data_IF_980290995484
#
_entry.id   IF_980290995484
#
_cell.length_a   1.000
_cell.length_b   1.000
_cell.length_c   1.000
_cell.angle_alpha   90.00
_cell.angle_beta   90.00
_cell.angle_gamma   90.00
#
_symmetry.space_group_name_H-M   'P 1'
#
loop_
_entity.id
_entity.type
_entity.pdbx_description
1 polymer ?
#
# COMPACT_ATOMS: atom_id res chain seq x y z
N UNK A 1 71.58 51.25 56.67
CA UNK A 1 70.71 49.71 57.14
C UNK A 1 69.10 49.62 55.87
N UNK A 2 68.97 51.26 55.61
CA UNK A 2 67.58 51.29 54.94
C UNK A 2 67.83 50.89 53.41
N UNK A 3 68.39 50.56 52.86
CA UNK A 3 68.61 50.68 51.29
C UNK A 3 68.76 49.37 51.03
N UNK A 4 69.52 48.15 51.88
CA UNK A 4 69.60 46.97 52.14
C UNK A 4 68.45 46.08 52.08
N UNK A 5 67.70 46.22 52.94
CA UNK A 5 66.34 46.40 53.10
C UNK A 5 64.80 46.29 51.93
N UNK A 6 65.12 47.85 51.77
CA UNK A 6 64.50 47.69 50.18
C UNK A 6 65.03 47.01 49.23
N UNK A 7 66.44 46.54 48.76
CA UNK A 7 66.85 45.60 47.82
C UNK A 7 66.38 44.18 47.92
N UNK A 8 66.26 44.09 49.53
CA UNK A 8 66.16 42.83 49.52
C UNK A 8 64.17 42.38 49.22
N UNK A 9 64.09 43.66 49.36
CA UNK A 9 62.44 43.19 49.09
C UNK A 9 61.95 43.53 47.56
N UNK A 10 62.55 43.89 47.07
CA UNK A 10 63.10 43.64 45.21
C UNK A 10 63.03 42.67 44.89
N UNK A 11 63.97 42.00 45.10
CA UNK A 11 64.49 40.70 44.86
C UNK A 11 63.43 39.63 44.87
N UNK A 12 62.81 39.59 46.49
CA UNK A 12 61.81 39.00 46.84
C UNK A 12 60.31 39.02 45.62
N UNK A 13 60.44 40.28 45.42
CA UNK A 13 58.85 40.38 44.85
C UNK A 13 59.38 40.02 43.16
N UNK A 14 60.82 39.93 42.84
CA UNK A 14 60.89 39.36 41.39
C UNK A 14 61.00 37.66 41.44
N UNK A 15 60.85 37.24 42.60
CA UNK A 15 61.82 36.07 42.68
C UNK A 15 59.73 35.37 42.40
N UNK A 16 59.05 35.98 43.56
CA UNK A 16 57.88 35.66 43.61
C UNK A 16 56.88 35.76 42.04
N UNK A 17 57.33 36.45 41.44
CA UNK A 17 56.85 37.10 40.05
C UNK A 17 57.38 35.91 38.93
N UNK A 18 58.77 35.71 39.05
CA UNK A 18 59.69 34.78 38.24
C UNK A 18 58.88 33.18 38.73
N UNK A 19 58.64 32.77 40.34
CA UNK A 19 58.14 31.65 39.98
C UNK A 19 56.52 31.56 39.90
N UNK A 20 55.39 32.60 39.42
CA UNK A 20 54.34 32.86 39.51
C UNK A 20 54.17 32.71 37.60
N UNK A 21 55.19 32.94 37.17
CA UNK A 21 55.36 33.28 35.85
C UNK A 21 55.31 31.52 35.22
N UNK A 22 56.23 31.16 35.83
CA UNK A 22 56.62 29.61 35.71
C UNK A 22 55.84 28.95 35.65
N UNK A 23 54.31 29.24 37.35
CA UNK A 23 53.11 28.28 37.24
C UNK A 23 51.98 28.42 36.26
N UNK A 24 52.09 29.61 35.74
CA UNK A 24 51.29 30.05 34.80
C UNK A 24 51.70 29.28 33.08
N UNK A 25 52.90 29.03 32.84
CA UNK A 25 53.19 28.62 31.97
C UNK A 25 52.67 26.83 31.83
N UNK A 26 52.30 26.12 32.74
CA UNK A 26 51.98 25.07 32.89
C UNK A 26 50.50 24.62 33.11
N UNK A 27 49.41 25.75 32.23
CA UNK A 27 48.39 25.72 31.84
C UNK A 27 48.17 24.50 30.79
N UNK A 28 48.56 23.07 30.71
CA UNK A 28 48.05 22.34 30.18
C UNK A 28 46.59 22.77 28.67
N UNK A 29 47.07 23.14 27.20
CA UNK A 29 46.05 23.49 26.64
C UNK A 29 45.07 22.32 26.35
N UNK A 30 43.94 22.66 27.12
CA UNK A 30 43.00 21.64 26.91
C UNK A 30 42.52 21.55 25.67
N UNK A 31 42.80 20.24 24.89
CA UNK A 31 42.72 20.87 23.26
C UNK A 31 41.20 20.66 23.11
N UNK A 32 40.93 21.58 22.19
CA UNK A 32 39.24 21.87 21.91
C UNK A 32 39.45 21.09 21.03
N UNK A 33 38.38 20.02 20.80
CA UNK A 33 37.71 18.97 20.44
C UNK A 33 37.09 19.43 19.28
N UNK A 34 37.33 19.75 17.62
CA UNK A 34 36.44 20.52 16.95
C UNK A 34 36.70 19.90 15.41
N UNK A 35 36.07 20.31 14.52
CA UNK A 35 36.78 19.62 12.95
C UNK A 35 37.39 19.42 12.24
N UNK A 36 38.21 21.03 12.79
CA UNK A 36 39.42 20.58 12.20
C UNK A 36 40.25 19.96 13.01
N UNK A 37 40.30 19.67 14.95
CA UNK A 37 41.27 18.60 14.83
C UNK A 37 40.97 16.91 14.04
N UNK A 38 39.17 17.01 14.13
CA UNK A 38 39.04 15.73 13.44
C UNK A 38 39.96 15.40 11.90
N UNK A 39 40.17 16.14 10.95
CA UNK A 39 40.69 16.57 10.09
C UNK A 39 42.20 16.45 10.75
N UNK A 40 42.61 16.96 11.59
CA UNK A 40 44.31 15.97 11.68
C UNK A 40 44.30 15.39 12.12
N UNK A 41 43.89 14.42 12.91
CA UNK A 41 43.60 13.00 13.76
C UNK A 41 43.50 12.14 11.92
N UNK A 42 42.92 12.53 10.85
CA UNK A 42 42.92 12.28 9.39
C UNK A 42 43.92 12.37 9.19
N UNK A 43 44.88 13.20 8.94
CA UNK A 43 45.96 13.23 8.06
C UNK A 43 46.81 12.45 9.18
N UNK A 44 46.85 12.34 10.78
CA UNK A 44 48.12 11.54 11.24
C UNK A 44 47.64 10.30 10.88
N UNK A 45 46.57 9.58 10.77
CA UNK A 45 46.30 8.29 10.40
C UNK A 45 46.61 7.68 9.33
N UNK A 46 46.82 8.85 8.09
CA UNK A 46 46.72 8.34 6.42
C UNK A 46 48.61 8.92 6.32
N UNK A 47 49.19 9.12 7.34
CA UNK A 47 50.86 8.92 8.10
C UNK A 47 51.57 7.80 8.53
N UNK A 48 50.45 6.88 8.85
CA UNK A 48 50.75 5.78 9.65
C UNK A 48 50.38 5.92 10.69
N UNK A 49 49.85 6.53 11.77
CA UNK A 49 49.51 6.93 12.97
C UNK A 49 47.97 5.81 13.34
N UNK A 50 48.56 4.75 12.98
CA UNK A 50 46.94 3.89 13.50
C UNK A 50 46.06 4.05 14.71
N UNK A 51 46.98 4.36 15.60
CA UNK A 51 46.21 4.67 17.02
C UNK A 51 45.39 5.98 17.21
N UNK A 52 45.47 6.79 16.22
CA UNK A 52 44.54 7.67 16.76
C UNK A 52 42.54 7.39 15.95
N UNK A 53 42.97 6.12 15.24
CA UNK A 53 41.36 5.30 15.09
C UNK A 53 40.78 5.46 16.34
N UNK A 54 41.39 4.93 17.50
CA UNK A 54 40.84 4.99 18.91
C UNK A 54 40.37 6.59 19.15
N UNK A 55 40.95 7.24 18.91
CA UNK A 55 40.67 8.89 19.26
C UNK A 55 39.49 9.21 18.32
N UNK A 56 39.29 8.75 17.21
CA UNK A 56 38.59 9.13 16.43
C UNK A 56 37.35 8.50 16.53
N UNK A 57 37.11 7.39 17.18
CA UNK A 57 36.05 6.44 18.06
C UNK A 57 35.29 6.85 19.39
N UNK A 58 36.35 7.43 19.97
CA UNK A 58 35.71 8.09 21.34
C UNK A 58 35.23 8.90 21.02
N UNK A 59 35.73 10.50 19.95
CA UNK A 59 35.04 11.44 19.79
C UNK A 59 33.59 11.50 18.95
N UNK A 60 33.64 9.95 18.34
CA UNK A 60 32.62 9.68 17.83
C UNK A 60 31.34 9.22 18.65
N UNK A 61 31.78 8.23 19.45
CA UNK A 61 30.93 7.77 20.86
C UNK A 61 30.43 9.30 21.64
N UNK A 62 31.76 9.88 22.00
CA UNK A 62 30.97 10.75 22.80
C UNK A 62 29.93 12.10 23.10
N UNK A 63 28.75 11.79 23.50
CA UNK A 63 27.51 12.13 23.74
C UNK A 63 27.36 13.37 23.92
N UNK A 64 28.68 13.70 24.80
CA UNK A 64 28.35 15.21 25.34
C UNK A 64 28.80 16.56 24.42
N UNK A 65 29.71 16.32 22.90
CA UNK A 65 30.16 16.83 21.77
C UNK A 65 29.06 17.39 20.87
N UNK A 66 29.19 17.96 20.35
CA UNK A 66 28.36 18.84 19.56
C UNK A 66 27.98 17.61 18.07
N UNK A 67 26.87 17.89 17.42
CA UNK A 67 26.76 16.85 16.52
C UNK A 67 27.37 16.96 15.11
N UNK A 68 27.95 18.28 14.68
CA UNK A 68 28.55 18.47 13.76
C UNK A 68 30.03 17.79 13.58
N UNK A 69 30.56 17.86 14.83
CA UNK A 69 31.81 17.15 15.52
C UNK A 69 32.29 15.45 15.58
N UNK A 70 30.92 15.06 15.79
CA UNK A 70 30.90 13.65 15.58
C UNK A 70 30.19 13.13 14.58
N UNK A 71 29.65 13.65 13.54
CA UNK A 71 29.07 13.01 12.47
C UNK A 71 30.58 13.18 11.52
N UNK A 72 31.46 14.49 11.60
CA UNK A 72 32.32 14.35 11.38
C UNK A 72 33.63 13.49 11.06
N UNK A 73 33.65 13.06 12.71
CA UNK A 73 34.48 11.75 13.19
C UNK A 73 33.86 10.50 12.63
N UNK A 74 32.46 10.51 12.56
CA UNK A 74 31.81 9.29 11.96
C UNK A 74 32.17 9.15 10.32
N UNK A 75 32.15 10.68 9.27
CA UNK A 75 32.21 10.42 8.20
C UNK A 75 34.04 9.92 7.82
N UNK A 76 34.80 10.88 8.90
CA UNK A 76 36.56 10.32 8.54
C UNK A 76 36.77 8.92 9.31
N UNK A 77 36.05 8.30 10.36
CA UNK A 77 36.14 6.37 10.46
C UNK A 77 35.65 5.61 9.15
N UNK A 78 34.82 6.31 8.29
CA UNK A 78 33.93 5.45 7.52
C UNK A 78 35.30 5.58 6.02
N UNK A 79 35.65 6.63 5.66
CA UNK A 79 36.79 6.82 4.80
C UNK A 79 37.86 6.45 5.03
N UNK A 80 38.42 5.63 6.49
CA UNK A 80 39.61 4.94 7.01
C UNK A 80 39.41 3.98 6.19
N UNK A 81 38.21 3.01 6.00
CA UNK A 81 37.67 1.07 6.20
C UNK A 81 38.81 0.63 7.14
N UNK A 82 39.37 0.90 8.49
CA UNK A 82 39.63 -0.11 9.31
C UNK A 82 38.76 -0.34 9.87
N UNK A 83 39.36 -2.15 10.12
CA UNK A 83 38.36 -2.70 10.86
C UNK A 83 37.55 -2.30 12.05
N UNK A 84 38.34 -1.89 13.12
CA UNK A 84 38.09 -1.50 14.63
C UNK A 84 37.01 0.18 14.15
N UNK A 85 37.32 0.73 13.27
CA UNK A 85 36.67 2.11 12.90
C UNK A 85 34.78 1.03 12.43
N UNK A 86 34.74 0.09 11.40
CA UNK A 86 33.77 -0.22 11.05
C UNK A 86 32.92 -0.84 12.19
N UNK A 87 33.48 -1.78 12.73
CA UNK A 87 33.36 -2.63 13.88
C UNK A 87 32.77 -1.53 15.39
N UNK A 88 33.38 0.20 15.54
CA UNK A 88 33.16 0.76 16.27
C UNK A 88 31.19 1.62 15.55
N UNK A 89 31.35 1.67 13.94
CA UNK A 89 30.31 1.88 13.00
C UNK A 89 29.19 0.77 13.45
N UNK A 90 29.20 0.09 13.09
CA UNK A 90 28.17 -1.27 13.28
C UNK A 90 28.10 -1.44 14.91
N UNK A 91 28.36 -1.56 16.19
CA UNK A 91 27.97 -1.58 17.03
C UNK A 91 27.06 -0.49 17.67
N UNK A 92 27.78 0.81 17.31
CA UNK A 92 26.58 2.44 17.38
C UNK A 92 25.40 1.83 16.84
N UNK A 93 25.26 1.39 15.65
CA UNK A 93 23.81 1.03 14.72
C UNK A 93 23.00 -0.07 15.56
N UNK A 94 23.81 -0.98 16.36
CA UNK A 94 22.94 -2.47 16.40
C UNK A 94 23.19 -1.78 18.18
N UNK A 95 23.23 -1.24 18.97
CA UNK A 95 23.20 -1.16 20.40
C UNK A 95 21.90 -0.12 20.92
N UNK A 96 22.04 0.97 20.03
CA UNK A 96 21.07 1.81 19.91
C UNK A 96 20.36 2.92 21.25
N UNK A 97 21.09 2.75 22.88
CA UNK A 97 20.51 2.89 23.20
C UNK A 97 20.38 4.35 23.92
N UNK A 98 20.11 5.28 23.45
CA UNK A 98 20.03 6.48 23.06
C UNK A 98 20.56 7.54 21.62
N UNK A 99 19.39 7.12 20.99
CA UNK A 99 19.92 7.79 20.02
C UNK A 99 19.43 8.95 19.43
N UNK A 100 21.30 10.11 19.11
CA UNK A 100 21.16 10.58 18.11
C UNK A 100 20.85 10.36 16.43
N UNK A 101 19.35 10.75 16.23
CA UNK A 101 18.39 9.56 15.28
C UNK A 101 19.33 10.69 13.72
N UNK A 102 19.95 11.56 13.95
CA UNK A 102 20.62 12.00 13.11
C UNK A 102 21.96 11.23 12.62
N UNK A 103 22.73 11.37 13.98
CA UNK A 103 23.82 10.16 13.86
C UNK A 103 24.14 9.00 12.94
N UNK A 104 22.84 8.24 13.84
CA UNK A 104 22.42 6.85 13.10
C UNK A 104 22.01 7.01 11.92
N UNK A 105 21.55 7.68 11.49
CA UNK A 105 20.88 7.69 9.97
C UNK A 105 21.93 7.93 8.94
N UNK A 106 22.78 8.75 9.60
CA UNK A 106 24.08 9.00 8.81
C UNK A 106 25.15 7.83 8.84
N UNK A 107 25.01 6.62 9.77
CA UNK A 107 25.77 5.68 10.12
C UNK A 107 24.79 4.65 9.26
N UNK A 108 24.05 4.45 9.33
CA UNK A 108 22.94 3.91 8.43
C UNK A 108 23.33 4.02 6.87
N UNK A 109 23.22 4.87 6.50
CA UNK A 109 23.77 5.49 5.08
C UNK A 109 25.06 4.89 4.80
N UNK A 110 26.42 5.64 5.73
CA UNK A 110 27.72 4.64 5.40
C UNK A 110 28.01 3.49 5.01
N UNK A 111 26.76 2.26 6.16
CA UNK A 111 26.92 1.24 5.73
C UNK A 111 26.05 0.51 4.31
N UNK A 112 24.90 0.93 4.27
CA UNK A 112 24.13 0.43 3.57
C UNK A 112 24.93 0.81 1.87
N UNK A 113 25.91 1.28 1.82
CA UNK A 113 27.08 1.72 0.85
C UNK A 113 27.21 0.21 0.26
N UNK A 114 27.48 -1.03 0.98
CA UNK A 114 28.04 -2.01 0.96
C UNK A 114 26.64 -3.01 1.37
N UNK A 115 26.41 -3.65 0.11
CA UNK A 115 24.81 -4.66 0.56
C UNK A 115 24.75 -6.30 0.80
N UNK A 116 26.61 -6.47 2.00
CA UNK A 116 26.31 -7.21 2.43
C UNK A 116 25.34 -7.98 3.19
N UNK A 117 25.42 -9.44 3.91
CA UNK A 117 24.74 -9.78 4.50
C UNK A 117 24.19 -8.75 6.03
N UNK A 118 26.09 -9.23 6.42
CA UNK A 118 26.18 -8.88 8.09
C UNK A 118 25.52 -7.47 7.96
N UNK A 119 25.70 -6.30 6.83
CA UNK A 119 25.27 -5.20 6.62
C UNK A 119 24.01 -4.67 7.08
N UNK A 120 22.85 -5.54 6.26
CA UNK A 120 21.74 -5.90 6.24
C UNK A 120 21.47 -6.54 7.47
N UNK A 121 22.07 -7.66 7.93
CA UNK A 121 21.36 -7.98 9.36
C UNK A 121 22.09 -6.72 10.47
N UNK A 122 22.82 -5.73 10.42
CA UNK A 122 23.44 -4.69 11.45
C UNK A 122 22.37 -3.52 11.27
N UNK A 123 21.94 -3.56 9.98
CA UNK A 123 20.89 -2.34 9.81
C UNK A 123 19.17 -2.74 10.36
N UNK A 124 19.17 -4.18 10.03
CA UNK A 124 17.81 -4.71 10.35
C UNK A 124 18.20 -4.58 12.18
N UNK A 125 19.15 -5.08 12.69
CA UNK A 125 19.11 -5.13 14.06
C UNK A 125 19.47 -3.76 14.94
N UNK A 126 19.14 -2.88 14.17
CA UNK A 126 19.37 -1.38 14.79
C UNK A 126 18.16 -0.93 14.63
N UNK A 127 17.33 -1.15 13.42
CA UNK A 127 15.69 -0.74 13.63
C UNK A 127 14.92 -1.30 14.24
N UNK A 128 15.14 -2.61 14.69
CA UNK A 128 14.48 -3.62 15.62
C UNK A 128 14.81 -2.79 17.54
N UNK A 129 16.31 -2.60 17.50
CA UNK A 129 16.41 -2.02 18.85
C UNK A 129 16.12 -0.84 19.26
N UNK A 130 16.25 0.03 18.12
CA UNK A 130 15.53 1.35 18.42
C UNK A 130 13.69 1.18 18.30
N UNK A 131 13.13 0.77 17.43
CA UNK A 131 11.60 0.84 17.80
C UNK A 131 11.43 -0.20 19.39
N UNK A 132 12.28 -1.40 19.62
CA UNK A 132 12.45 -2.11 20.75
C UNK A 132 11.93 -0.76 22.07
N UNK A 133 13.18 0.14 22.31
CA UNK A 133 13.41 1.04 22.99
C UNK A 133 12.16 1.76 23.04
N UNK A 134 11.83 2.22 21.85
CA UNK A 134 10.70 3.37 21.55
C UNK A 134 9.67 2.86 22.52
N UNK A 135 9.19 1.87 21.88
CA UNK A 135 7.80 0.66 22.30
C UNK A 135 7.87 1.09 24.40
N UNK A 136 8.79 0.75 24.77
CA UNK A 136 9.56 0.46 26.03
C UNK A 136 9.21 2.06 26.95
N UNK A 137 9.43 2.64 26.19
CA UNK A 137 9.64 4.19 26.58
C UNK A 137 8.10 4.77 26.46
N UNK A 138 7.75 4.69 25.22
CA UNK A 138 6.19 5.10 25.03
C UNK A 138 5.14 4.05 26.20
N UNK A 139 5.44 2.86 26.08
CA UNK A 139 4.80 2.18 27.18
C UNK A 139 4.78 2.19 28.35
N UNK A 140 5.46 2.74 28.88
CA UNK A 140 6.13 3.10 30.20
C UNK A 140 5.70 4.55 30.62
N UNK A 141 5.61 5.70 29.24
CA UNK A 141 4.62 6.51 29.74
C UNK A 141 3.43 6.50 29.73
N UNK A 142 2.68 6.12 29.20
CA UNK A 142 1.65 5.40 28.78
C UNK A 142 0.75 4.84 30.21
N UNK A 143 1.42 4.15 30.76
CA UNK A 143 0.78 3.48 32.04
C UNK A 143 0.96 4.51 33.13
N UNK A 144 2.03 5.41 32.85
CA UNK A 144 2.39 6.49 34.38
C UNK A 144 1.39 7.45 33.95
N UNK A 145 0.67 7.72 32.83
CA UNK A 145 -0.52 8.61 32.19
C UNK A 145 -1.47 8.28 32.94
N UNK A 146 -1.61 7.15 32.94
CA UNK A 146 -2.95 6.12 33.09
C UNK A 146 -3.17 5.98 34.83
N UNK A 147 -2.68 6.33 35.23
CA UNK A 147 -2.37 6.21 36.84
C UNK A 147 -2.68 8.09 37.50
N UNK A 148 -2.50 9.09 36.46
CA UNK A 148 -2.92 10.43 36.97
C UNK A 148 -4.57 10.84 36.76
N UNK A 149 -4.89 11.02 37.61
CA UNK A 149 -6.48 11.47 37.84
C UNK A 149 -6.98 12.38 35.91
N UNK A 150 -8.14 11.66 36.36
CA UNK A 150 -8.86 12.51 34.97
C UNK A 150 -9.05 13.88 34.13
N UNK A 151 -8.48 14.53 34.69
CA UNK A 151 -8.33 16.19 34.31
C UNK A 151 -7.69 16.23 33.31
N UNK A 152 -6.99 14.74 32.56
CA UNK A 152 -6.43 14.34 31.15
C UNK A 152 -7.60 15.08 30.37
N UNK A 153 -7.51 15.98 29.87
CA UNK A 153 -8.54 16.60 28.54
C UNK A 153 -8.51 15.39 27.51
N UNK A 154 -9.70 14.39 27.25
CA UNK A 154 -10.05 13.74 26.28
C UNK A 154 -9.50 14.19 24.67
N UNK A 155 -9.54 15.58 24.71
CA UNK A 155 -8.98 15.77 23.15
C UNK A 155 -7.42 15.28 23.28
N UNK A 156 -7.05 15.42 24.15
CA UNK A 156 -4.79 15.38 24.11
C UNK A 156 -5.10 13.81 23.66
N UNK A 157 -5.66 13.01 24.65
CA UNK A 157 -5.41 11.63 24.12
C UNK A 157 -6.28 11.55 22.80
N UNK A 158 -7.21 11.74 22.42
CA UNK A 158 -7.72 11.63 20.91
C UNK A 158 -6.45 11.93 20.08
N UNK A 159 -5.92 13.26 20.43
CA UNK A 159 -4.83 13.57 18.94
C UNK A 159 -3.40 12.23 19.46
N UNK A 160 -3.27 11.78 20.49
CA UNK A 160 -2.09 11.00 20.67
C UNK A 160 -2.30 10.01 19.90
N UNK A 161 -3.96 9.17 20.04
CA UNK A 161 -4.34 8.23 19.43
C UNK A 161 -3.99 8.15 17.78
N UNK A 162 -4.90 9.81 17.31
CA UNK A 162 -4.50 10.00 15.90
C UNK A 162 -3.64 10.01 15.77
N UNK A 163 -2.25 10.31 16.13
CA UNK A 163 -0.67 10.49 15.80
C UNK A 163 0.31 9.09 15.68
N UNK A 164 -0.44 8.39 16.69
CA UNK A 164 -0.28 6.98 16.68
C UNK A 164 -0.73 5.98 16.18
N UNK A 165 -2.06 6.31 15.32
CA UNK A 165 -2.32 5.63 14.36
C UNK A 165 -1.76 6.36 13.05
N UNK A 166 -1.33 7.44 12.58
CA UNK A 166 -0.45 7.41 11.13
C UNK A 166 0.48 7.19 11.64
N UNK A 167 1.33 7.28 12.59
CA UNK A 167 2.48 6.25 12.45
C UNK A 167 2.66 5.01 12.35
N UNK A 168 1.73 4.73 12.69
CA UNK A 168 1.46 3.21 12.33
C UNK A 168 1.01 3.10 10.89
N UNK A 169 0.69 3.46 10.39
CA UNK A 169 0.03 3.62 8.73
C UNK A 169 1.79 3.82 7.91
N UNK A 170 2.28 5.14 8.44
CA UNK A 170 3.80 5.16 7.57
C UNK A 170 4.92 4.15 7.98
N UNK A 171 4.67 2.93 9.27
CA UNK A 171 5.44 1.93 9.02
C UNK A 171 5.25 1.25 8.18
N UNK A 172 3.80 0.92 7.82
CA UNK A 172 3.31 -0.05 7.04
C UNK A 172 3.63 0.26 5.66
N UNK A 173 3.36 1.67 5.27
CA UNK A 173 4.17 2.13 4.31
C UNK A 173 5.09 1.85 3.60
N UNK A 174 6.42 2.16 4.43
CA UNK A 174 7.84 1.80 4.22
C UNK A 174 8.25 0.14 3.80
N UNK A 175 7.26 -0.69 4.60
CA UNK A 175 7.25 -2.19 5.06
C UNK A 175 7.06 -2.69 3.44
N UNK A 176 6.11 -1.91 3.25
CA UNK A 176 5.30 -2.30 2.19
C UNK A 176 6.08 -1.96 0.80
N UNK A 177 6.67 -1.09 0.97
CA UNK A 177 7.64 -0.23 0.17
C UNK A 177 9.27 -1.18 -0.05
N UNK A 178 9.07 -1.15 1.26
CA UNK A 178 10.17 -2.76 1.31
C UNK A 178 10.32 -3.53 0.40
N UNK A 179 9.36 -3.88 0.97
CA UNK A 179 8.97 -5.79 0.09
C UNK A 179 8.68 -5.92 -1.39
N UNK A 180 8.08 -4.75 -1.81
CA UNK A 180 7.70 -4.77 -2.61
C UNK A 180 9.33 -4.96 -3.89
N UNK A 181 10.11 -4.26 -2.97
CA UNK A 181 11.51 -4.05 -3.79
C UNK A 181 12.33 -5.34 -3.89
N UNK A 182 11.76 -5.88 -3.26
CA UNK A 182 12.21 -7.67 -2.92
C UNK A 182 11.73 -8.22 -4.35
N UNK A 183 12.83 -9.25 -4.44
CA UNK A 183 12.14 -10.37 -6.26
C UNK A 183 11.94 -12.03 -5.16
N UNK A 184 11.51 -11.71 -4.44
CA UNK A 184 11.22 -13.27 -3.54
C UNK A 184 9.61 -13.80 -3.45
N UNK A 185 8.89 -14.38 -4.08
CA UNK A 185 7.97 -15.16 -3.78
C UNK A 185 7.11 -14.90 -2.25
N UNK A 186 7.93 -15.26 -1.28
CA UNK A 186 7.62 -15.30 0.03
C UNK A 186 7.26 -13.97 0.83
N UNK A 187 7.37 -12.65 -0.27
CA UNK A 187 6.63 -11.44 -0.08
C UNK A 187 5.31 -11.30 -0.42
N UNK A 188 4.88 -12.26 -1.60
CA UNK A 188 3.44 -12.10 -2.00
C UNK A 188 2.65 -12.00 -0.64
N UNK A 189 2.42 -13.28 -0.25
CA UNK A 189 1.30 -13.50 1.18
C UNK A 189 1.39 -12.08 1.87
N UNK A 190 2.17 -11.71 2.18
CA UNK A 190 2.41 -10.37 2.92
C UNK A 190 1.97 -9.43 2.52
N UNK A 191 1.79 -8.75 1.26
CA UNK A 191 1.76 -7.96 0.07
C UNK A 191 -0.14 -8.22 -0.21
N UNK A 192 -0.59 -9.74 -0.21
CA UNK A 192 -2.10 -9.71 -0.31
C UNK A 192 -2.83 -9.17 1.16
N UNK A 193 -1.63 -9.88 2.50
CA UNK A 193 -2.68 -9.21 3.57
C UNK A 193 -2.87 -7.46 4.22
N UNK A 194 -1.84 -6.69 3.54
CA UNK A 194 -1.73 -5.51 3.33
C UNK A 194 -2.65 -5.35 2.13
N UNK A 195 -2.82 -5.56 0.92
CA UNK A 195 -4.40 -5.06 0.43
C UNK A 195 -5.18 -5.28 0.17
N UNK A 196 -5.08 -6.68 1.30
CA UNK A 196 -6.99 -6.89 1.96
C UNK A 196 -7.03 -6.45 2.91
N UNK A 197 -6.03 -5.44 3.98
CA UNK A 197 -6.78 -4.94 5.35
C UNK A 197 -7.79 -3.83 5.33
N UNK A 198 -8.82 -3.98 4.87
CA UNK A 198 -9.54 -2.66 5.70
C UNK A 198 -9.10 -1.47 6.64
N UNK A 199 -8.44 -2.11 7.60
CA UNK A 199 -7.93 -0.92 8.08
C UNK A 199 -6.69 0.24 7.52
N UNK A 200 -6.04 0.06 6.58
CA UNK A 200 -5.12 0.55 6.21
C UNK A 200 -5.65 1.61 4.70
N UNK A 201 -5.05 2.42 4.80
CA UNK A 201 -5.64 3.70 4.00
C UNK A 201 -5.11 3.02 2.33
N UNK A 202 -5.79 3.64 1.42
CA UNK A 202 -6.09 3.66 0.16
C UNK A 202 -4.75 3.31 -0.11
N UNK A 203 -3.93 4.67 -0.06
CA UNK A 203 -2.33 4.70 -0.85
C UNK A 203 -1.75 3.64 -0.45
N UNK A 204 -1.29 2.90 0.60
CA UNK A 204 -0.71 1.59 1.39
C UNK A 204 -0.92 0.67 0.68
N UNK A 205 -2.41 0.26 0.78
CA UNK A 205 -2.99 -0.86 -0.07
C UNK A 205 -2.72 -0.68 -1.60
N UNK A 206 -2.89 0.28 -2.34
CA UNK A 206 -3.04 0.54 -3.99
C UNK A 206 -1.35 0.04 -3.98
N UNK A 207 -0.57 0.73 -3.17
CA UNK A 207 1.17 0.54 -3.28
C UNK A 207 0.91 -1.00 -3.43
N UNK A 208 0.70 -1.79 -2.03
CA UNK A 208 0.43 -3.62 -2.23
C UNK A 208 0.32 -4.16 -3.54
N UNK A 209 -1.10 -3.76 -4.33
CA UNK A 209 -1.39 -3.77 -5.82
C UNK A 209 -0.66 -3.72 -6.36
N UNK A 210 -0.52 -2.78 -6.50
CA UNK A 210 0.62 -1.68 -7.62
C UNK A 210 1.93 -2.96 -7.67
N UNK A 211 2.59 -3.02 -6.23
CA UNK A 211 3.87 -4.39 -6.49
C UNK A 211 3.37 -5.60 -6.64
N UNK A 212 2.22 -6.20 -6.56
CA UNK A 212 1.70 -7.42 -6.76
C UNK A 212 1.48 -7.29 -8.03
N UNK A 213 0.95 -6.66 -8.38
CA UNK A 213 0.50 -6.63 -9.98
C UNK A 213 2.48 -6.89 -10.55
N UNK A 214 3.18 -6.33 -10.46
CA UNK A 214 4.54 -6.70 -10.74
C UNK A 214 4.71 -8.71 -11.04
N UNK A 215 4.11 -8.95 -10.10
CA UNK A 215 4.69 -9.99 -9.76
C UNK A 215 4.18 -10.89 -10.27
N UNK A 216 4.83 -12.18 -10.99
CA UNK A 216 4.39 -12.67 -12.07
C UNK A 216 3.52 -14.21 -10.88
N UNK A 217 2.96 -14.21 -10.33
CA UNK A 217 2.44 -15.36 -9.92
C UNK A 217 1.19 -15.63 -9.15
N UNK A 218 0.83 -17.08 -9.24
CA UNK A 218 -0.63 -17.71 -9.67
C UNK A 218 -1.91 -16.76 -8.15
N UNK A 219 -0.63 -16.66 -7.15
CA UNK A 219 -1.45 -16.27 -6.07
C UNK A 219 -2.12 -15.05 -6.38
N UNK A 220 -1.20 -14.13 -6.64
CA UNK A 220 -1.63 -13.03 -6.93
C UNK A 220 -3.07 -13.12 -7.75
N UNK A 221 -3.50 -13.76 -8.43
CA UNK A 221 -4.41 -13.26 -9.14
C UNK A 221 -5.54 -14.25 -9.11
N UNK A 222 -5.33 -15.34 -7.74
CA UNK A 222 -6.60 -15.69 -6.94
C UNK A 222 -6.88 -14.35 -5.84
N UNK A 223 -5.98 -13.33 -5.62
CA UNK A 223 -6.14 -12.84 -4.38
C UNK A 223 -6.80 -11.28 -4.90
N UNK A 224 -6.55 -10.82 -6.25
CA UNK A 224 -7.17 -9.90 -6.85
C UNK A 224 -8.60 -10.36 -7.36
N UNK A 225 -9.20 -11.52 -7.84
CA UNK A 225 -10.38 -12.00 -7.60
C UNK A 225 -10.92 -12.52 -6.38
N UNK A 226 -10.69 -12.90 -5.29
CA UNK A 226 -11.15 -12.43 -3.81
C UNK A 226 -11.67 -11.19 -3.35
N UNK A 227 -10.55 -10.00 -3.98
CA UNK A 227 -10.94 -8.71 -3.60
C UNK A 227 -11.67 -8.10 -4.15
N UNK A 228 -12.01 -8.47 -6.21
CA UNK A 228 -12.67 -8.08 -6.84
C UNK A 228 -14.48 -8.74 -6.03
N UNK A 229 -14.31 -9.86 -5.56
CA UNK A 229 -15.44 -10.29 -5.15
C UNK A 229 -16.67 -10.12 -3.59
N UNK A 230 -15.19 -9.46 -3.04
CA UNK A 230 -15.52 -9.37 -1.42
C UNK A 230 -16.21 -7.78 -1.04
N UNK A 231 -17.11 -7.50 -0.79
CA UNK A 231 -17.89 -6.05 -0.88
C UNK A 231 -17.04 -4.95 -0.27
N UNK A 232 -16.39 -5.47 0.93
CA UNK A 232 -15.13 -4.34 1.46
C UNK A 232 -14.19 -4.12 0.83
N UNK A 233 -13.96 -4.46 -0.03
CA UNK A 233 -12.31 -4.25 -0.94
C UNK A 233 -12.87 -4.27 -2.47
N UNK A 234 -14.03 -4.41 -2.74
CA UNK A 234 -14.41 -4.60 -4.31
C UNK A 234 -14.67 -2.83 -4.75
N UNK A 235 -14.84 -2.27 -4.04
CA UNK A 235 -15.22 -0.79 -4.37
C UNK A 235 -13.19 -0.10 -4.77
N UNK A 236 -12.91 0.06 -3.70
CA UNK A 236 -11.50 0.21 -3.68
C UNK A 236 -10.06 0.09 -4.80
N UNK A 237 -10.92 -1.81 -4.95
CA UNK A 237 -9.56 -2.36 -5.47
C UNK A 237 -10.19 -2.24 -7.15
N UNK A 238 -11.42 -2.11 -7.26
CA UNK A 238 -11.63 -1.50 -8.87
C UNK A 238 -11.32 -0.30 -9.07
N UNK A 239 -11.41 0.78 -8.08
CA UNK A 239 -11.10 2.45 -7.91
C UNK A 239 -9.64 2.13 -8.86
N UNK A 240 -8.82 1.23 -8.12
CA UNK A 240 -7.06 0.97 -8.16
C UNK A 240 -7.27 0.51 -9.64
N UNK A 241 -7.68 -0.23 -9.63
CA UNK A 241 -7.58 -1.14 -11.18
C UNK A 241 -8.48 -0.13 -12.48
N UNK A 242 -9.22 0.67 -12.03
CA UNK A 242 -9.48 1.38 -13.08
C UNK A 242 -8.65 2.44 -13.55
N UNK A 243 -7.93 2.87 -12.41
CA UNK A 243 -6.71 4.25 -12.57
C UNK A 243 -5.60 3.54 -12.73
N UNK A 244 -5.21 2.43 -12.89
CA UNK A 244 -3.99 1.95 -12.77
C UNK A 244 -3.76 0.87 -14.32
N UNK A 245 -5.10 -0.13 -14.82
CA UNK A 245 -4.72 -0.41 -16.14
C UNK A 245 -4.47 -0.12 -17.43
N UNK A 246 -4.47 1.40 -17.42
CA UNK A 246 -3.63 2.33 -18.47
C UNK A 246 -2.22 2.35 -18.21
N UNK A 247 -1.77 2.53 -17.01
CA UNK A 247 -0.11 2.86 -16.87
C UNK A 247 0.78 1.48 -16.98
N UNK A 248 -0.24 0.52 -16.24
CA UNK A 248 0.42 -0.71 -15.56
C UNK A 248 -0.53 -2.34 -16.22
N UNK A 249 -0.74 -3.10 -17.34
CA UNK A 249 -1.22 -3.68 -17.65
C UNK A 249 -0.65 -4.87 -17.08
N UNK A 250 -1.64 -5.34 -16.05
CA UNK A 250 -0.81 -6.92 -15.42
C UNK A 250 -2.57 -7.90 -15.93
N UNK A 251 -1.46 -9.09 -16.76
CA UNK A 251 -2.78 -10.47 -17.07
C UNK A 251 -3.75 -10.10 -16.19
N UNK A 252 -3.23 -10.71 -14.92
CA UNK A 252 -3.77 -11.14 -13.80
C UNK A 252 -5.02 -10.07 -13.52
N UNK A 253 -4.72 -8.83 -13.60
CA UNK A 253 -6.00 -7.94 -13.23
C UNK A 253 -6.71 -7.82 -14.43
N UNK A 254 -6.63 -8.30 -15.74
CA UNK A 254 -7.45 -8.28 -16.72
C UNK A 254 -8.19 -9.51 -16.42
N UNK A 255 -7.14 -10.82 -16.22
CA UNK A 255 -8.12 -11.69 -16.01
C UNK A 255 -9.47 -11.26 -14.72
N UNK A 256 -9.04 -11.14 -13.85
CA UNK A 256 -9.37 -10.87 -12.81
C UNK A 256 -10.95 -9.90 -12.91
N UNK A 257 -11.12 -8.67 -13.58
CA UNK A 257 -11.84 -8.48 -14.24
C UNK A 257 -12.87 -8.42 -15.08
N UNK A 258 -11.55 -9.47 -16.13
CA UNK A 258 -13.11 -10.34 -17.14
C UNK A 258 -13.82 -11.35 -16.36
N UNK A 259 -13.37 -11.57 -14.96
CA UNK A 259 -14.26 -13.15 -13.80
C UNK A 259 -15.21 -12.34 -13.28
N UNK A 260 -14.98 -11.21 -13.10
CA UNK A 260 -16.06 -10.15 -12.28
C UNK A 260 -17.17 -9.52 -13.20
N UNK A 261 -16.94 -9.29 -14.33
CA UNK A 261 -17.60 -8.95 -15.59
C UNK A 261 -18.50 -10.20 -15.74
N UNK A 262 -18.14 -11.22 -16.31
CA UNK A 262 -18.82 -12.78 -16.28
C UNK A 262 -19.80 -13.09 -15.28
N UNK A 263 -19.34 -13.05 -13.93
CA UNK A 263 -19.99 -13.14 -12.74
C UNK A 263 -21.31 -12.09 -12.36
N UNK A 264 -21.05 -10.58 -12.59
CA UNK A 264 -21.99 -9.68 -12.50
C UNK A 264 -23.20 -9.96 -13.54
N UNK A 265 -22.45 -10.05 -15.15
CA UNK A 265 -23.44 -10.33 -16.09
C UNK A 265 -24.24 -11.55 -15.50
N UNK A 266 -23.57 -12.62 -15.41
CA UNK A 266 -24.57 -13.91 -15.05
C UNK A 266 -25.46 -13.68 -13.78
N UNK A 267 -25.49 -12.99 -12.63
CA UNK A 267 -26.46 -12.37 -11.31
C UNK A 267 -26.92 -11.67 -12.36
N UNK A 268 -26.82 -10.43 -13.36
CA UNK A 268 -27.67 -9.35 -13.82
C UNK A 268 -28.65 -10.49 -14.42
N UNK A 269 -28.30 -11.47 -15.66
CA UNK A 269 -29.06 -12.07 -16.22
C UNK A 269 -30.04 -12.79 -15.51
N UNK A 270 -29.72 -14.11 -14.38
CA UNK A 270 -30.49 -14.17 -13.01
C UNK A 270 -31.81 -13.57 -12.73
N UNK A 271 -31.12 -12.21 -12.41
CA UNK A 271 -32.19 -11.36 -11.60
C UNK A 271 -33.57 -11.25 -12.44
N UNK A 272 -32.99 -10.82 -13.72
CA UNK A 272 -33.53 -10.46 -14.59
C UNK A 272 -34.96 -11.79 -14.90
N UNK A 273 -34.58 -12.47 -15.55
CA UNK A 273 -35.00 -13.95 -15.62
C UNK A 273 -36.04 -14.30 -14.37
N UNK A 274 -35.68 -14.32 -13.10
CA UNK A 274 -36.69 -13.59 -11.98
C UNK A 274 -37.63 -12.52 -12.17
N UNK A 275 -37.39 -11.67 -12.04
CA UNK A 275 -38.00 -10.34 -12.44
C UNK A 275 -39.33 -11.10 -13.54
N UNK A 276 -38.68 -11.22 -14.49
CA UNK A 276 -39.90 -11.70 -15.73
C UNK A 276 -40.59 -12.73 -15.67
N UNK A 277 -40.25 -13.63 -14.89
CA UNK A 277 -41.28 -14.94 -14.28
C UNK A 277 -41.72 -14.29 -13.41
N UNK A 278 -41.48 -13.52 -12.47
CA UNK A 278 -42.57 -13.01 -11.45
C UNK A 278 -44.00 -12.71 -12.45
N UNK A 279 -43.57 -11.70 -13.28
CA UNK A 279 -44.84 -10.92 -13.89
C UNK A 279 -46.08 -11.82 -14.02
N UNK A 280 -45.49 -13.23 -14.30
CA UNK A 280 -46.66 -13.67 -15.12
C UNK A 280 -48.23 -13.73 -14.02
N UNK A 281 -48.10 -13.64 -12.99
CA UNK A 281 -49.12 -13.01 -12.77
C UNK A 281 -49.75 -11.94 -11.87
N UNK A 282 -48.93 -10.85 -12.86
CA UNK A 282 -49.18 -9.70 -12.84
C UNK A 282 -49.98 -9.37 -13.86
N UNK A 283 -51.67 -8.83 -13.14
CA UNK A 283 -52.49 -8.61 -14.04
C UNK A 283 -52.69 -6.62 -14.60
N UNK A 284 -51.96 -5.89 -13.97
CA UNK A 284 -51.56 -4.58 -13.89
C UNK A 284 -51.19 -4.47 -15.54
N UNK A 285 -51.73 -4.03 -16.39
CA UNK A 285 -51.53 -3.21 -17.96
C UNK A 285 -50.27 -2.34 -17.54
N UNK A 286 -49.96 -1.72 -16.99
CA UNK A 286 -48.90 -0.72 -17.01
C UNK A 286 -47.46 -1.05 -17.47
N UNK A 287 -47.54 -2.94 -17.15
CA UNK A 287 -46.59 -3.58 -17.37
C UNK A 287 -45.96 -4.40 -19.09
N UNK A 288 -47.26 -3.82 -19.48
CA UNK A 288 -47.53 -4.66 -20.93
C UNK A 288 -46.17 -3.52 -21.53
N UNK A 289 -46.04 -2.01 -21.91
CA UNK A 289 -44.46 -1.71 -22.74
C UNK A 289 -43.59 -2.23 -22.16
N UNK A 290 -43.31 -2.60 -21.03
CA UNK A 290 -42.08 -3.24 -20.62
C UNK A 290 -41.51 -4.51 -20.91
N UNK A 291 -42.82 -5.15 -20.88
CA UNK A 291 -42.79 -7.20 -20.89
C UNK A 291 -42.71 -6.92 -22.76
N UNK A 292 -43.23 -6.04 -23.53
CA UNK A 292 -43.18 -5.86 -24.82
C UNK A 292 -42.02 -5.46 -25.59
N UNK A 293 -41.08 -4.52 -24.76
CA UNK A 293 -39.90 -4.25 -24.95
C UNK A 293 -38.72 -5.20 -24.78
N UNK A 294 -39.03 -6.07 -23.20
CA UNK A 294 -37.88 -7.33 -23.04
C UNK A 294 -38.36 -8.34 -24.50
N UNK A 295 -39.13 -8.94 -24.94
CA UNK A 295 -39.79 -9.51 -25.65
C UNK A 295 -38.90 -9.91 -27.09
N UNK A 296 -39.23 -8.25 -27.36
CA UNK A 296 -38.55 -8.00 -28.66
C UNK A 296 -37.21 -7.48 -28.97
N UNK A 297 -36.48 -7.31 -27.80
CA UNK A 297 -35.18 -6.98 -27.86
C UNK A 297 -34.08 -8.17 -28.06
N UNK A 298 -33.32 -7.96 -28.66
CA UNK A 298 -32.28 -9.45 -28.92
C UNK A 298 -31.03 -8.85 -27.99
N UNK A 299 -31.09 -7.60 -27.46
CA UNK A 299 -30.07 -8.05 -25.75
C UNK A 299 -30.44 -8.54 -25.00
N UNK A 300 -31.83 -9.34 -24.71
CA UNK A 300 -31.94 -10.29 -23.15
C UNK A 300 -31.95 -11.67 -24.25
N UNK A 301 -31.57 -12.58 -23.18
CA UNK A 301 -31.60 -14.34 -23.41
C UNK A 301 -32.70 -14.37 -23.28
N UNK A 302 -33.13 -15.40 -24.64
CA UNK A 302 -34.08 -16.45 -24.70
C UNK A 302 -35.00 -16.35 -23.43
N UNK A 303 -34.88 -17.05 -22.36
CA UNK A 303 -35.51 -17.41 -21.57
C UNK A 303 -36.26 -16.24 -20.67
N UNK A 304 -35.62 -14.79 -20.93
CA UNK A 304 -35.87 -13.62 -20.51
C UNK A 304 -36.97 -13.20 -21.68
N UNK A 305 -36.87 -13.53 -22.65
CA UNK A 305 -37.76 -12.82 -23.62
C UNK A 305 -39.45 -13.71 -24.06
N UNK A 306 -38.63 -15.66 -23.81
CA UNK A 306 -40.02 -16.44 -23.26
C UNK A 306 -40.63 -16.10 -22.36
N UNK A 307 -39.99 -15.70 -20.67
CA UNK A 307 -41.20 -15.25 -19.90
C UNK A 307 -41.96 -14.08 -19.99
N UNK A 308 -41.56 -12.90 -20.99
CA UNK A 308 -41.99 -11.71 -21.13
C UNK A 308 -43.38 -12.36 -22.05
N UNK A 309 -42.70 -12.63 -23.30
CA UNK A 309 -44.11 -13.02 -24.21
C UNK A 309 -45.14 -13.88 -22.99
N UNK A 310 -44.73 -15.02 -22.59
CA UNK A 310 -45.86 -16.29 -21.73
C UNK A 310 -46.70 -15.07 -21.12
N UNK A 311 -46.03 -13.83 -20.28
CA UNK A 311 -46.77 -12.95 -19.38
C UNK A 311 -47.66 -12.24 -20.27
N UNK A 312 -47.31 -11.62 -21.31
CA UNK A 312 -48.21 -10.80 -22.13
C UNK A 312 -49.52 -11.81 -23.05
N UNK A 313 -49.36 -13.50 -22.68
CA UNK A 313 -50.37 -13.66 -23.17
C UNK A 313 -51.60 -13.30 -22.92
N UNK A 314 -51.59 -13.21 -21.42
CA UNK A 314 -52.77 -13.07 -20.27
C UNK A 314 -53.54 -11.69 -20.82
N UNK A 315 -52.79 -10.62 -21.44
CA UNK A 315 -53.34 -9.35 -21.85
C UNK A 315 -54.59 -9.61 -23.51
N UNK A 316 -53.88 -11.04 -23.87
CA UNK A 316 -54.67 -11.05 -25.55
C UNK A 316 -55.16 -10.41 -26.07
N UNK A 317 -53.84 -9.03 -26.27
CA UNK A 317 -53.69 -8.06 -27.49
C UNK A 317 -53.01 -8.70 -28.84
N UNK A 318 -53.87 -8.75 -29.53
CA UNK A 318 -53.78 -9.31 -30.94
C UNK A 318 -52.53 -8.18 -31.20
N UNK A 319 -51.96 -6.53 -31.44
CA UNK A 319 -51.51 -6.35 -32.07
C UNK A 319 -50.07 -6.28 -31.55
N UNK A 320 -49.71 -6.43 -30.18
CA UNK A 320 -48.71 -7.17 -29.88
C UNK A 320 -47.87 -8.42 -30.31
N UNK A 321 -49.30 -9.30 -30.47
CA UNK A 321 -48.66 -10.81 -30.74
C UNK A 321 -48.42 -10.51 -32.67
N UNK A 322 -49.56 -9.70 -33.49
CA UNK A 322 -48.87 -9.01 -34.62
C UNK A 322 -47.23 -9.05 -34.48
N UNK A 323 -47.14 -8.01 -33.93
CA UNK A 323 -45.86 -7.63 -34.00
C UNK A 323 -44.71 -9.00 -33.44
N UNK A 324 -44.84 -9.19 -32.55
CA UNK A 324 -43.93 -10.93 -31.69
C UNK A 324 -44.06 -12.09 -33.22
N UNK A 325 -44.83 -12.01 -33.94
CA UNK A 325 -44.89 -13.04 -35.26
C UNK A 325 -44.25 -12.20 -36.58
N UNK A 326 -44.01 -10.95 -36.42
CA UNK A 326 -43.08 -10.47 -37.32
C UNK A 326 -41.18 -10.35 -37.21
N UNK A 327 -40.99 -10.74 -35.79
CA UNK A 327 -39.84 -11.07 -35.08
C UNK A 327 -39.40 -12.38 -35.94
N UNK A 328 -40.18 -13.50 -36.87
CA UNK A 328 -39.61 -14.66 -36.52
C UNK A 328 -39.53 -14.87 -38.15
N UNK A 329 -39.67 -13.54 -38.61
CA UNK A 329 -39.00 -13.56 -40.17
C UNK A 329 -37.87 -13.84 -40.34
N UNK A 330 -36.89 -13.47 -39.45
CA UNK A 330 -35.79 -13.64 -38.82
C UNK A 330 -34.88 -14.91 -38.23
N UNK A 331 -34.26 -15.24 -39.11
CA UNK A 331 -34.61 -16.96 -38.85
C UNK A 331 -33.55 -17.11 -37.38
N UNK A 332 -32.83 -16.60 -36.43
CA UNK A 332 -32.40 -16.43 -35.75
C UNK A 332 -33.06 -16.07 -34.41
N UNK A 333 -34.48 -15.53 -34.28
CA UNK A 333 -35.48 -15.52 -33.75
C UNK A 333 -36.48 -16.52 -34.17
N UNK A 334 -36.35 -17.52 -34.64
CA UNK A 334 -37.61 -18.55 -34.61
C UNK A 334 -37.16 -19.74 -33.13
N UNK A 335 -36.19 -19.25 -32.33
CA UNK A 335 -36.60 -20.12 -31.31
C UNK A 335 -37.60 -19.30 -30.21
N UNK A 336 -38.05 -18.20 -30.60
CA UNK A 336 -39.26 -17.27 -29.90
C UNK A 336 -40.89 -18.28 -30.28
N UNK A 337 -41.14 -18.87 -31.41
CA UNK A 337 -41.97 -19.76 -31.98
C UNK A 337 -42.81 -20.34 -31.00
N UNK A 338 -42.42 -21.20 -29.97
CA UNK A 338 -43.13 -21.57 -29.37
C UNK A 338 -44.27 -20.71 -28.49
N UNK A 339 -43.18 -19.91 -27.56
CA UNK A 339 -44.23 -18.80 -26.79
C UNK A 339 -45.15 -18.24 -27.79
N UNK A 340 -44.66 -17.71 -28.67
CA UNK A 340 -45.90 -16.81 -29.46
C UNK A 340 -46.71 -17.33 -30.40
N UNK A 341 -46.82 -19.09 -30.65
CA UNK A 341 -47.71 -19.91 -31.08
C UNK A 341 -48.77 -20.05 -30.12
N UNK A 342 -48.44 -20.43 -28.30
CA UNK A 342 -49.12 -20.64 -27.21
C UNK A 342 -49.97 -19.03 -27.31
N UNK A 343 -49.28 -17.87 -27.44
CA UNK A 343 -49.97 -16.49 -27.52
C UNK A 343 -50.83 -16.45 -28.54
N UNK A 344 -50.54 -16.74 -29.76
CA UNK A 344 -51.87 -16.74 -31.02
C UNK A 344 -52.71 -17.66 -30.34
N UNK A 345 -52.43 -19.17 -30.23
CA UNK A 345 -53.79 -20.04 -29.80
C UNK A 345 -54.35 -19.61 -28.45
N UNK A 346 -53.75 -19.05 -27.50
CA UNK A 346 -54.94 -18.08 -26.92
C UNK A 346 -55.68 -17.30 -26.93
N UNK A 347 -55.10 -16.24 -28.01
CA UNK A 347 -56.04 -15.30 -28.71
C UNK A 347 -57.06 -15.83 -29.55
N UNK A 348 -56.86 -16.65 -29.83
CA UNK A 348 -57.64 -17.52 -30.58
C UNK A 348 -58.44 -17.46 -32.21
N UNK A 349 -57.58 -15.86 -32.28
CA UNK A 349 -57.35 -15.45 -33.57
C UNK A 349 -57.40 -16.00 -35.17
N UNK A 350 -58.07 -16.26 -36.36
CA UNK A 350 -57.51 -16.80 -36.76
C UNK A 350 -56.69 -16.76 -38.08
N UNK A 351 -56.70 -14.82 -38.43
CA UNK A 351 -55.70 -14.46 -39.04
C UNK A 351 -54.22 -14.50 -38.32
N UNK A 352 -54.26 -14.62 -36.95
CA UNK A 352 -52.52 -14.33 -36.44
C UNK A 352 -52.17 -15.58 -36.89
N UNK A 353 -53.07 -17.01 -36.58
CA UNK A 353 -52.93 -17.72 -36.71
C UNK A 353 -52.29 -18.46 -38.25
N UNK A 354 -53.20 -18.14 -39.02
CA UNK A 354 -52.76 -18.18 -40.66
C UNK A 354 -51.54 -17.43 -40.86
N UNK A 355 -51.68 -16.18 -40.24
CA UNK A 355 -50.11 -14.79 -40.35
C UNK A 355 -48.92 -15.97 -39.91
N UNK A 356 -48.68 -16.87 -38.65
CA UNK A 356 -48.12 -17.58 -37.95
C UNK A 356 -47.89 -19.00 -39.10
N UNK A 357 -48.34 -19.60 -39.43
CA UNK A 357 -48.15 -20.92 -40.54
C UNK A 357 -47.37 -19.97 -41.59
N UNK A 358 -47.72 -18.51 -42.31
CA UNK A 358 -46.95 -18.06 -43.38
C UNK A 358 -45.85 -17.78 -43.20
N UNK A 359 -45.20 -17.12 -42.20
CA UNK A 359 -44.19 -16.93 -41.32
C UNK A 359 -43.19 -18.25 -40.83
N UNK A 360 -43.84 -18.94 -40.24
CA UNK A 360 -43.09 -20.37 -40.05
C UNK A 360 -42.59 -21.35 -41.44
N UNK A 361 -43.24 -21.17 -42.62
CA UNK A 361 -42.94 -21.41 -43.83
C UNK A 361 -41.79 -21.18 -44.44
N UNK A 362 -41.84 -19.66 -44.09
CA UNK A 362 -41.36 -18.69 -44.96
C UNK A 362 -39.74 -18.98 -44.60
N UNK A 363 -39.82 -18.46 -42.75
CA UNK A 363 -38.27 -18.87 -41.87
C UNK A 363 -37.62 -20.32 -42.32
N UNK A 364 -38.95 -21.41 -41.84
CA UNK A 364 -37.86 -22.81 -42.28
C UNK A 364 -37.35 -23.06 -43.31
N UNK A 365 -37.91 -22.34 -44.66
CA UNK A 365 -37.52 -22.33 -46.49
C UNK A 365 -35.84 -21.49 -45.60
N UNK A 366 -36.07 -20.58 -44.87
CA UNK A 366 -34.64 -19.69 -45.09
C UNK A 366 -33.42 -20.28 -44.43
N UNK A 367 -34.05 -21.46 -42.69
CA UNK A 367 -33.19 -21.90 -42.48
C UNK A 367 -32.06 -23.14 -43.02
N UNK A 368 -32.92 -23.61 -43.61
CA UNK A 368 -32.57 -24.67 -44.62
C UNK A 368 -31.58 -24.83 -45.67
N UNK A 369 -31.97 -23.43 -46.13
CA UNK A 369 -31.36 -22.87 -47.24
C UNK A 369 -29.43 -22.02 -47.10
N UNK A 370 -29.49 -21.99 -45.63
CA UNK A 370 -28.23 -21.64 -44.41
C UNK A 370 -28.01 -19.81 -44.55
N UNK A 371 -29.46 -19.65 -44.52
CA UNK A 371 -29.14 -18.27 -44.32
C UNK A 371 -29.51 -17.91 -42.62
N UNK A 372 -28.18 -17.32 -42.62
CA UNK A 372 -27.68 -17.54 -40.65
C UNK A 372 -28.69 -15.89 -40.52
#
# INVERSE_FOLDING_TARGET
>A
MAELNMIRKYFYSILIITSSIILFNCASQTKTINEKYIEELRVKYNKGKIETIRELISIFKNKTLPYEVRLKALKVLSETGHPDAEEAIKNFIARSSDIDYRLFNNAIEIIAKDASTENIETILNGINSANEKYIQSRTSTLNKLSTIPPEINIEIILKLYEVEKENYLKMQQSLSTLLGRIDDKKVIPILIDIAKDPELDFSTRSLAIEILSKKNHPEVTRAFIDMLHNPETQLKFRDFALTTLEEIPSYQMIYALADLYRNEKSKYLLLLEKLTESTKDVTDTTIVPVLKDIAISEIYPYKVRENAINSLTKFRDKYICLELIKLLEEPKNYILYKPIYKMAKEIGDKELLDKLRETELKTQKAIYQGKK
#
